data_IF_441994093959
#
_entry.id   IF_441994093959
#
_cell.length_a   1.000
_cell.length_b   1.000
_cell.length_c   1.000
_cell.angle_alpha   90.00
_cell.angle_beta   90.00
_cell.angle_gamma   90.00
#
_symmetry.space_group_name_H-M   'P 1'
#
loop_
_entity.id
_entity.type
_entity.pdbx_description
1 polymer ?
#
# COMPACT_ATOMS: atom_id res chain seq x y z
N UNK A 1 22.33 -49.85 -21.32
CA UNK A 1 20.40 -49.88 -22.06
C UNK A 1 19.51 -48.97 -21.02
N UNK A 2 19.80 -49.02 -19.82
CA UNK A 2 18.97 -49.22 -18.48
C UNK A 2 19.01 -47.36 -18.56
N UNK A 3 19.96 -47.24 -17.96
CA UNK A 3 20.36 -45.97 -17.93
C UNK A 3 20.38 -44.82 -19.31
N UNK A 4 19.93 -44.97 -20.38
CA UNK A 4 20.04 -43.85 -21.90
C UNK A 4 18.60 -44.07 -21.46
N UNK A 5 17.61 -44.99 -21.31
CA UNK A 5 15.86 -45.12 -21.05
C UNK A 5 15.57 -44.26 -19.73
N UNK A 6 16.23 -43.89 -18.93
CA UNK A 6 16.38 -42.69 -17.78
C UNK A 6 16.18 -41.30 -18.09
N UNK A 7 17.31 -41.37 -19.06
CA UNK A 7 18.07 -39.73 -19.89
C UNK A 7 16.88 -39.36 -20.49
N UNK A 8 16.25 -40.34 -21.35
CA UNK A 8 15.24 -39.96 -22.26
C UNK A 8 13.98 -39.81 -22.13
N UNK A 9 13.50 -40.33 -20.72
CA UNK A 9 12.18 -40.44 -19.81
C UNK A 9 12.39 -38.80 -18.95
N UNK A 10 13.66 -38.75 -18.45
CA UNK A 10 13.55 -37.30 -17.97
C UNK A 10 13.38 -36.15 -18.56
N UNK A 11 14.20 -35.95 -20.10
CA UNK A 11 13.54 -34.91 -20.99
C UNK A 11 12.46 -34.70 -21.33
N UNK A 12 11.33 -35.56 -21.23
CA UNK A 12 10.09 -35.05 -21.49
C UNK A 12 9.21 -34.24 -20.57
N UNK A 13 9.72 -34.43 -19.41
CA UNK A 13 8.66 -33.54 -18.74
C UNK A 13 9.48 -32.08 -18.38
N UNK A 14 10.37 -31.58 -19.70
CA UNK A 14 10.82 -29.97 -19.29
C UNK A 14 9.30 -29.20 -20.63
N UNK A 15 8.57 -29.66 -21.55
CA UNK A 15 7.90 -29.04 -22.16
C UNK A 15 6.02 -29.06 -21.60
N UNK A 16 6.14 -29.04 -20.64
CA UNK A 16 4.44 -28.93 -20.25
C UNK A 16 4.77 -27.15 -19.85
N UNK A 17 4.41 -26.93 -21.24
CA UNK A 17 3.93 -25.05 -21.07
C UNK A 17 2.89 -25.22 -21.14
N UNK A 18 1.70 -24.64 -19.69
CA UNK A 18 0.27 -24.29 -20.51
C UNK A 18 0.31 -23.15 -21.16
N UNK A 19 -0.16 -23.35 -22.07
CA UNK A 19 -0.65 -22.71 -22.92
C UNK A 19 -1.87 -21.84 -22.03
N UNK A 20 -1.59 -20.43 -22.83
CA UNK A 20 -2.31 -19.34 -21.81
C UNK A 20 -3.81 -19.36 -22.44
N UNK A 21 -5.19 -20.62 -22.12
CA UNK A 21 -6.30 -19.88 -22.88
C UNK A 21 -7.05 -18.83 -22.31
N UNK A 22 -7.13 -18.27 -23.76
CA UNK A 22 -8.14 -16.92 -24.25
C UNK A 22 -9.30 -17.79 -23.01
N UNK A 23 -9.36 -16.97 -22.05
CA UNK A 23 -10.50 -17.42 -21.85
C UNK A 23 -11.91 -16.48 -22.61
N UNK A 24 -12.92 -17.52 -23.29
CA UNK A 24 -13.66 -15.84 -23.91
C UNK A 24 -14.42 -15.04 -22.92
N UNK A 25 -14.40 -13.84 -23.19
CA UNK A 25 -14.60 -12.97 -22.45
C UNK A 25 -16.03 -13.56 -21.80
N UNK A 26 -16.02 -13.52 -20.23
CA UNK A 26 -17.62 -13.85 -19.77
C UNK A 26 -18.52 -12.69 -19.85
N UNK A 27 -19.48 -12.89 -19.73
CA UNK A 27 -20.53 -11.23 -19.70
C UNK A 27 -20.57 -11.17 -19.08
N UNK A 28 -20.34 -10.15 -17.88
CA UNK A 28 -19.99 -10.20 -16.60
C UNK A 28 -18.59 -10.06 -15.87
N UNK A 29 -17.51 -9.27 -16.50
CA UNK A 29 -16.32 -8.82 -16.64
C UNK A 29 -15.87 -7.43 -16.67
N UNK A 30 -16.61 -6.92 -15.58
CA UNK A 30 -16.22 -5.48 -15.76
C UNK A 30 -14.76 -5.16 -15.48
N UNK A 31 -13.78 -5.73 -16.18
CA UNK A 31 -12.53 -5.23 -15.92
C UNK A 31 -11.96 -4.23 -14.96
N UNK A 32 -11.82 -4.83 -13.53
CA UNK A 32 -11.16 -3.79 -12.65
C UNK A 32 -10.56 -2.31 -13.15
N UNK A 33 -10.89 -1.26 -12.94
CA UNK A 33 -9.74 -0.19 -13.33
C UNK A 33 -8.42 -0.47 -12.53
N UNK A 34 -7.27 0.50 -12.75
CA UNK A 34 -6.08 0.55 -12.03
C UNK A 34 -6.40 0.93 -10.75
N UNK A 35 -7.18 1.72 -10.17
CA UNK A 35 -7.53 2.40 -9.17
C UNK A 35 -8.40 1.36 -7.98
N UNK A 36 -9.26 0.57 -8.95
CA UNK A 36 -9.38 -0.67 -8.21
C UNK A 36 -8.83 -1.63 -7.86
N UNK A 37 -7.74 -2.04 -8.68
CA UNK A 37 -6.58 -2.79 -8.31
C UNK A 37 -5.60 -1.80 -7.23
N UNK A 38 -5.52 -0.97 -6.81
CA UNK A 38 -4.80 0.37 -5.97
C UNK A 38 -5.23 -0.51 -4.81
N UNK A 39 -6.60 -0.31 -4.66
CA UNK A 39 -7.50 0.06 -3.50
C UNK A 39 -7.20 -1.68 -2.69
N UNK A 40 -7.66 -2.34 -3.72
CA UNK A 40 -7.33 -3.90 -3.54
C UNK A 40 -5.95 -4.36 -3.10
N UNK A 41 -4.78 -3.48 -3.74
CA UNK A 41 -3.59 -4.84 -3.62
C UNK A 41 -3.15 -3.52 -1.57
N UNK A 42 -3.55 -2.28 -1.67
CA UNK A 42 -3.52 -1.65 -0.34
C UNK A 42 -3.60 -2.26 0.68
N UNK A 43 -5.20 -3.20 0.90
CA UNK A 43 -5.70 -4.07 1.55
C UNK A 43 -5.18 -5.35 1.69
N UNK A 44 -5.22 -5.76 0.64
CA UNK A 44 -4.56 -7.64 0.79
C UNK A 44 -2.88 -7.24 1.45
N UNK A 45 -2.12 -6.39 1.11
CA UNK A 45 -0.59 -5.84 1.89
C UNK A 45 -0.85 -5.76 2.85
N UNK A 46 -1.60 -4.80 3.31
CA UNK A 46 -2.20 -4.69 4.85
C UNK A 46 -2.61 -5.96 5.60
N UNK A 47 -3.28 -6.62 5.42
CA UNK A 47 -3.77 -7.73 5.77
C UNK A 47 -3.07 -8.69 5.57
N UNK A 48 -1.65 -8.91 5.01
CA UNK A 48 -0.43 -9.42 4.76
C UNK A 48 0.51 -9.50 6.17
N UNK A 49 0.98 -8.07 5.98
CA UNK A 49 2.04 -7.22 6.98
C UNK A 49 1.78 -6.61 7.93
N UNK A 50 0.75 -5.85 8.54
CA UNK A 50 -0.09 -5.34 9.33
C UNK A 50 -0.05 -5.94 10.47
N UNK A 51 0.38 -4.99 11.44
CA UNK A 51 0.97 -5.72 13.29
C UNK A 51 -0.31 -6.29 13.75
N UNK A 52 -1.86 -5.30 13.41
CA UNK A 52 -2.92 -5.77 13.96
C UNK A 52 -3.68 -6.57 12.89
N UNK A 53 -3.44 -7.08 11.75
CA UNK A 53 -4.21 -7.59 10.39
C UNK A 53 -5.43 -8.29 11.22
N UNK A 54 -5.72 -8.99 12.53
CA UNK A 54 -6.42 -9.50 12.77
C UNK A 54 -7.66 -8.70 13.51
N UNK A 55 -7.90 -7.91 13.55
CA UNK A 55 -9.01 -6.51 13.49
C UNK A 55 -9.16 -5.73 12.05
N UNK A 56 -8.79 -6.24 10.48
CA UNK A 56 -9.02 -6.18 9.90
C UNK A 56 -10.13 -6.74 9.23
N UNK A 57 -11.59 -6.57 8.92
CA UNK A 57 -12.88 -7.51 8.56
C UNK A 57 -12.39 -8.35 7.23
N UNK A 58 -13.29 -9.22 6.46
CA UNK A 58 -12.77 -9.64 5.35
C UNK A 58 -13.19 -8.94 4.40
N UNK A 59 -12.47 -8.89 3.14
CA UNK A 59 -12.61 -8.20 2.03
C UNK A 59 -14.04 -7.80 1.49
N UNK A 60 -14.93 -8.63 1.62
CA UNK A 60 -16.52 -8.40 1.31
C UNK A 60 -17.21 -7.22 2.36
N UNK A 61 -16.29 -7.33 3.54
CA UNK A 61 -17.09 -6.60 4.64
C UNK A 61 -16.43 -5.37 4.67
N UNK A 62 -15.22 -5.24 4.90
CA UNK A 62 -14.44 -3.98 4.53
C UNK A 62 -14.35 -3.40 3.33
N UNK A 63 -14.79 -4.04 2.31
CA UNK A 63 -15.03 -3.36 0.70
C UNK A 63 -14.41 -2.25 -0.27
N UNK A 64 -12.89 -2.54 0.11
CA UNK A 64 -11.50 -1.76 0.18
C UNK A 64 -12.22 -0.39 -1.80
N UNK A 65 -12.69 -0.78 -2.40
CA UNK A 65 -13.41 -0.24 -3.79
C UNK A 65 -14.28 0.42 -3.21
N UNK A 66 -14.97 0.87 -2.06
CA UNK A 66 -15.70 1.79 -1.62
C UNK A 66 -14.88 3.13 -1.62
N UNK A 67 -13.36 3.14 -1.07
CA UNK A 67 -12.87 4.50 -0.86
C UNK A 67 -12.38 5.21 -2.03
N UNK A 68 -13.33 5.86 -2.28
CA UNK A 68 -12.75 6.88 -3.70
C UNK A 68 -12.06 7.97 -2.99
N UNK A 69 -10.84 8.47 -3.70
CA UNK A 69 -10.10 10.15 -3.42
C UNK A 69 -10.53 10.28 -4.80
N UNK A 70 -10.20 11.99 -4.83
CA UNK A 70 -10.07 12.55 -6.39
C UNK A 70 -8.79 12.43 -6.70
N UNK A 71 -7.99 11.48 -6.18
CA UNK A 71 -6.09 11.03 -6.92
C UNK A 71 -5.73 9.75 -6.13
N UNK A 72 -5.21 8.98 -6.51
CA UNK A 72 -5.10 7.32 -6.14
C UNK A 72 -4.58 7.54 -4.65
N UNK A 73 -3.40 8.61 -4.42
CA UNK A 73 -2.41 8.74 -3.44
C UNK A 73 -3.88 9.15 -2.40
N UNK A 74 -4.99 9.63 -2.12
CA UNK A 74 -6.31 9.99 -0.68
C UNK A 74 -7.02 8.67 -1.53
N UNK A 75 -7.25 8.15 -2.41
CA UNK A 75 -7.99 6.82 -2.55
C UNK A 75 -7.38 5.63 -1.48
N UNK A 76 -5.91 5.35 -1.78
CA UNK A 76 -5.38 4.80 -1.11
C UNK A 76 -4.88 5.14 0.38
N UNK A 77 -5.00 6.40 1.05
CA UNK A 77 -4.87 6.82 2.42
C UNK A 77 -6.14 6.64 2.67
N UNK A 78 -7.59 6.87 2.03
CA UNK A 78 -8.66 6.72 3.04
C UNK A 78 -8.37 5.23 2.55
N UNK A 79 -7.89 4.16 2.47
CA UNK A 79 -8.41 2.64 2.63
C UNK A 79 -7.54 2.53 4.02
N UNK A 80 -6.12 2.96 4.09
CA UNK A 80 -5.36 3.32 5.17
C UNK A 80 -5.89 3.42 6.55
N UNK A 81 -6.63 5.02 6.64
CA UNK A 81 -7.27 5.30 7.67
C UNK A 81 -8.17 4.56 7.71
N UNK A 82 -9.05 3.94 7.28
CA UNK A 82 -10.19 3.00 7.68
C UNK A 82 -9.95 1.86 8.63
N UNK A 83 -8.80 1.41 7.76
CA UNK A 83 -7.97 0.22 8.53
C UNK A 83 -7.52 0.75 10.09
N UNK A 84 -6.94 1.81 9.90
CA UNK A 84 -5.96 2.46 11.29
C UNK A 84 -7.27 2.80 12.07
N UNK A 85 -8.31 3.02 11.76
CA UNK A 85 -9.93 3.30 12.67
C UNK A 85 -10.02 2.33 13.26
N UNK A 86 -9.69 1.08 13.37
CA UNK A 86 -9.82 -0.20 13.83
C UNK A 86 -9.11 -0.46 14.55
N UNK A 87 -8.16 0.10 14.95
CA UNK A 87 -6.35 0.04 15.78
C UNK A 87 -6.40 1.39 16.50
N UNK A 88 -6.64 2.04 17.76
CA UNK A 88 -6.50 3.23 18.30
C UNK A 88 -5.14 3.26 18.32
N UNK A 89 -4.45 2.22 18.59
CA UNK A 89 -2.15 2.51 18.94
C UNK A 89 -1.77 2.70 17.62
N UNK A 90 -2.34 2.40 16.34
CA UNK A 90 -2.13 3.14 14.87
C UNK A 90 -1.62 4.72 14.31
N UNK A 91 -0.43 4.71 15.08
CA UNK A 91 -0.21 6.22 15.01
C UNK A 91 1.24 6.22 13.54
N UNK A 92 1.40 5.05 13.20
CA UNK A 92 2.60 4.98 12.20
C UNK A 92 2.43 4.35 10.84
N UNK A 93 1.22 3.76 10.63
CA UNK A 93 1.25 3.44 9.47
C UNK A 93 0.85 4.69 8.55
N UNK A 94 1.06 4.39 7.28
CA UNK A 94 0.79 5.78 6.48
C UNK A 94 0.96 4.89 5.22
N UNK A 95 0.20 5.78 4.43
CA UNK A 95 0.99 5.31 2.77
C UNK A 95 1.05 6.90 1.84
N UNK A 96 2.70 6.89 1.31
CA UNK A 96 2.49 7.82 0.65
C UNK A 96 2.94 7.78 -0.63
N UNK A 97 3.68 8.40 -1.42
CA UNK A 97 3.83 8.26 -3.24
C UNK A 97 5.37 7.60 -3.03
N UNK A 98 5.96 6.53 -4.28
CA UNK A 98 7.14 5.97 -4.33
C UNK A 98 8.24 7.58 -3.99
N UNK A 99 7.95 8.95 -5.25
CA UNK A 99 8.49 9.46 -5.13
C UNK A 99 9.21 10.45 -3.63
N UNK A 100 8.01 10.68 -2.94
CA UNK A 100 8.40 11.01 -1.53
C UNK A 100 8.94 9.77 -0.69
N UNK A 101 8.76 8.36 -0.50
CA UNK A 101 9.00 7.78 -0.02
C UNK A 101 10.85 7.89 -0.70
N UNK A 102 11.32 7.80 -1.83
CA UNK A 102 12.41 7.86 -2.41
C UNK A 102 13.48 9.02 -1.75
N UNK A 103 12.61 10.09 -1.63
CA UNK A 103 13.35 11.57 -1.25
C UNK A 103 13.51 10.90 -0.03
N UNK A 104 12.90 10.48 1.12
CA UNK A 104 13.02 10.24 2.69
C UNK A 104 14.21 9.35 2.89
N UNK A 105 14.40 8.37 2.26
CA UNK A 105 15.04 7.00 2.35
C UNK A 105 16.88 7.77 1.43
N UNK A 106 16.48 8.47 0.76
CA UNK A 106 18.08 8.93 -0.09
C UNK A 106 18.89 10.30 0.80
N UNK A 107 17.70 11.05 1.63
CA UNK A 107 18.60 11.95 1.81
C UNK A 107 18.16 13.16 1.25
N UNK A 108 17.81 12.78 -0.32
CA UNK A 108 17.49 13.93 -1.04
C UNK A 108 16.50 14.75 -1.25
N UNK A 109 15.34 14.68 -0.26
CA UNK A 109 14.63 15.30 0.05
C UNK A 109 15.29 16.54 1.18
N UNK A 110 14.97 17.79 0.93
CA UNK A 110 15.67 18.92 1.59
C UNK A 110 15.06 19.03 2.75
N UNK A 111 15.12 18.09 3.88
CA UNK A 111 14.44 17.65 5.09
C UNK A 111 15.72 17.25 5.88
N UNK A 112 15.74 17.72 7.46
CA UNK A 112 16.69 17.22 8.19
C UNK A 112 16.72 15.71 9.09
N UNK A 113 15.42 15.20 8.57
CA UNK A 113 15.13 14.27 9.26
C UNK A 113 14.45 14.31 10.56
N UNK A 114 14.01 15.57 10.92
CA UNK A 114 13.02 16.37 11.80
C UNK A 114 11.98 17.32 10.88
N UNK A 115 10.72 17.05 11.54
CA UNK A 115 9.32 18.20 10.73
C UNK A 115 9.45 18.59 11.60
N UNK A 116 9.94 20.16 11.33
CA UNK A 116 9.42 21.43 11.89
C UNK A 116 8.46 21.48 11.54
N UNK A 117 7.18 21.89 12.17
CA UNK A 117 5.79 22.17 11.40
C UNK A 117 5.48 23.46 12.58
N UNK A 118 4.88 24.20 12.06
CA UNK A 118 4.09 25.22 13.25
C UNK A 118 3.20 25.16 14.13
N UNK A 119 3.06 25.04 15.31
CA UNK A 119 2.10 24.51 16.42
C UNK A 119 0.67 24.77 16.24
N UNK A 120 1.43 26.68 16.74
CA UNK A 120 -0.23 27.65 16.34
C UNK A 120 0.10 28.56 16.54
N UNK A 121 0.15 30.08 15.62
CA UNK A 121 0.23 31.25 15.71
C UNK A 121 -0.85 32.16 16.38
N UNK A 122 -0.42 32.06 17.49
CA UNK A 122 -0.90 32.76 18.50
C UNK A 122 -0.16 34.21 18.51
N UNK A 123 -1.58 35.22 17.63
CA UNK A 123 -1.38 36.49 17.63
C UNK A 123 -1.57 37.55 18.54
N UNK A 124 -0.70 37.84 19.60
CA UNK A 124 -0.88 38.78 21.17
C UNK A 124 0.19 39.85 20.37
N UNK A 125 -0.32 40.72 20.57
CA UNK A 125 0.54 42.06 20.49
C UNK A 125 1.43 41.90 22.26
N UNK A 126 2.57 42.08 22.12
CA UNK A 126 3.66 42.92 21.35
C UNK A 126 4.33 41.96 20.48
N UNK A 127 4.22 40.52 20.72
CA UNK A 127 5.27 39.71 19.89
C UNK A 127 4.60 38.49 19.68
N UNK A 128 4.89 38.37 18.40
CA UNK A 128 3.97 37.06 17.31
C UNK A 128 5.07 35.78 18.16
N UNK A 129 4.56 34.90 19.03
CA UNK A 129 5.07 33.88 19.38
C UNK A 129 4.73 32.67 18.68
N UNK A 130 5.84 32.10 17.64
CA UNK A 130 5.79 30.66 16.72
C UNK A 130 5.56 29.66 17.97
N UNK A 131 5.27 28.65 18.40
CA UNK A 131 5.73 27.44 19.12
C UNK A 131 5.90 26.29 18.20
N UNK A 132 7.10 26.08 17.84
CA UNK A 132 7.79 25.06 16.73
C UNK A 132 7.70 23.98 18.06
N UNK A 133 7.20 22.48 17.26
CA UNK A 133 7.34 20.63 17.63
C UNK A 133 8.49 19.77 16.96
N UNK A 134 8.91 19.47 17.10
CA UNK A 134 9.97 19.10 16.44
C UNK A 134 9.53 17.48 16.67
N UNK A 135 8.56 16.98 16.00
CA UNK A 135 8.79 15.40 15.74
C UNK A 135 9.38 14.65 15.02
N UNK A 136 9.56 13.50 15.81
CA UNK A 136 11.22 12.82 15.80
C UNK A 136 10.74 11.57 14.83
N UNK A 137 11.16 11.56 14.02
CA UNK A 137 10.62 9.78 13.16
C UNK A 137 11.50 8.86 14.07
N UNK A 138 11.08 7.96 15.16
CA UNK A 138 11.78 6.72 15.52
C UNK A 138 11.47 5.66 14.37
#
# INVERSE_FOLDING_TARGET
MKQVWCLLMASCVLVISCRKKDNPASPGNTTATKEDLLRDSVYLYTKEVYLWQDVIPAYNQFNPRQYKGATELESAQKVMDAIRKLQALDRFSFVTTQEESDGLQSGEDKDYGFFIKAASIDKVEPLDSIFWFVTYAY
#
